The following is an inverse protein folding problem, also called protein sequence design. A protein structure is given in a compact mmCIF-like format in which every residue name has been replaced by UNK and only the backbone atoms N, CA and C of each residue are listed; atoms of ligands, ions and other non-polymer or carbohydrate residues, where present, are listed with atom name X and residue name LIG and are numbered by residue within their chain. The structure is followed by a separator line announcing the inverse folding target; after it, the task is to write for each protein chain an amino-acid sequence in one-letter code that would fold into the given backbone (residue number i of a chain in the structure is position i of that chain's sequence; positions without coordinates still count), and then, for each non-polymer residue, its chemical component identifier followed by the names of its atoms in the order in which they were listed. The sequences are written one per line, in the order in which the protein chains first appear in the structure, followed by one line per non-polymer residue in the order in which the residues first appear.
data_IF_432026144312
#
_entry.id   IF_432026144312
#
_cell.length_a   1.000
_cell.length_b   1.000
_cell.length_c   1.000
_cell.angle_alpha   90.00
_cell.angle_beta   90.00
_cell.angle_gamma   90.00
#
_symmetry.space_group_name_H-M   'P 1'
#
loop_
_entity.id
_entity.type
_entity.pdbx_description
1 polymer ?
#
# COMPACT_ATOMS: atom_id res chain seq x y z
N UNK A 1 67.30 -45.99 68.64
CA UNK A 1 66.33 -45.51 70.19
C UNK A 1 65.55 -44.53 69.60
N UNK A 2 64.40 -44.48 69.20
CA UNK A 2 63.32 -44.62 70.66
C UNK A 2 63.74 -42.93 71.15
N UNK A 3 62.41 -42.13 71.16
CA UNK A 3 60.71 -42.05 71.48
C UNK A 3 60.29 -40.96 70.80
N UNK A 4 58.92 -41.27 70.54
CA UNK A 4 57.38 -40.29 70.72
C UNK A 4 57.37 -38.71 70.97
N UNK A 5 56.03 -38.22 69.98
CA UNK A 5 55.37 -37.71 70.33
C UNK A 5 55.71 -35.81 71.21
N UNK A 6 54.68 -35.16 70.56
CA UNK A 6 53.18 -34.77 70.75
C UNK A 6 52.61 -34.01 69.87
N UNK A 7 51.29 -34.01 69.49
CA UNK A 7 50.68 -32.97 68.91
C UNK A 7 50.02 -31.88 69.72
N UNK A 8 49.87 -30.88 69.08
CA UNK A 8 49.13 -29.62 69.27
C UNK A 8 48.67 -28.86 68.28
N UNK A 9 47.51 -29.17 67.80
CA UNK A 9 46.75 -28.80 67.03
C UNK A 9 46.47 -27.44 66.93
N UNK A 10 46.83 -26.12 66.63
CA UNK A 10 46.36 -24.88 66.25
C UNK A 10 45.00 -24.99 65.30
N UNK A 11 43.74 -24.54 65.79
CA UNK A 11 42.66 -24.30 65.09
C UNK A 11 42.64 -22.77 64.76
N UNK A 12 43.16 -23.00 63.31
CA UNK A 12 42.71 -21.70 62.32
C UNK A 12 41.37 -21.92 62.14
N UNK A 13 40.46 -21.11 62.20
CA UNK A 13 39.47 -20.93 62.03
C UNK A 13 39.57 -19.95 60.95
N UNK A 14 39.24 -20.35 59.62
CA UNK A 14 39.20 -19.84 58.27
C UNK A 14 37.81 -19.84 58.27
N UNK A 15 37.53 -18.31 58.42
CA UNK A 15 36.31 -17.98 57.64
C UNK A 15 35.95 -18.15 56.18
N UNK A 16 35.62 -18.87 56.13
CA UNK A 16 35.22 -18.92 54.62
C UNK A 16 34.32 -17.53 54.29
N UNK A 17 34.31 -17.21 53.89
CA UNK A 17 33.20 -15.92 53.71
C UNK A 17 33.29 -16.34 51.70
N UNK A 18 32.20 -17.77 52.28
CA UNK A 18 31.30 -17.85 50.91
C UNK A 18 30.97 -16.58 50.18
N UNK A 19 31.45 -15.55 49.62
CA UNK A 19 30.72 -15.10 48.76
C UNK A 19 29.73 -16.39 47.51
N UNK A 20 28.36 -16.27 48.20
CA UNK A 20 27.21 -16.13 47.72
C UNK A 20 27.08 -15.49 46.45
N UNK A 21 27.72 -15.72 45.31
CA UNK A 21 27.76 -14.91 44.57
C UNK A 21 26.76 -15.24 43.64
N UNK A 22 25.59 -14.67 43.55
CA UNK A 22 24.48 -15.02 42.49
C UNK A 22 24.53 -15.36 41.08
N UNK A 23 24.64 -16.27 41.05
CA UNK A 23 24.74 -16.96 39.86
C UNK A 23 23.55 -17.05 38.75
N UNK A 24 22.49 -15.71 38.76
CA UNK A 24 21.41 -15.10 38.21
C UNK A 24 21.93 -14.95 36.76
N UNK A 25 22.90 -14.78 36.48
CA UNK A 25 23.43 -14.84 35.03
C UNK A 25 23.88 -16.20 34.15
N UNK A 26 23.63 -16.62 34.75
CA UNK A 26 23.66 -18.28 33.81
C UNK A 26 22.62 -18.09 32.55
N UNK A 27 20.99 -18.00 32.66
CA UNK A 27 20.54 -18.25 32.31
C UNK A 27 20.33 -17.58 30.40
N UNK A 28 20.53 -16.79 29.90
CA UNK A 28 20.43 -15.72 29.18
C UNK A 28 22.23 -16.54 28.21
N UNK A 29 22.81 -16.84 28.45
CA UNK A 29 23.71 -16.73 28.15
C UNK A 29 24.38 -17.95 27.41
N UNK A 30 23.90 -19.03 28.09
CA UNK A 30 23.69 -20.90 27.62
C UNK A 30 22.70 -20.99 26.24
N UNK A 31 23.15 -21.89 25.23
CA UNK A 31 22.11 -22.76 24.50
C UNK A 31 21.32 -21.53 23.84
N UNK A 32 21.99 -20.35 23.65
CA UNK A 32 21.50 -19.46 22.91
C UNK A 32 21.05 -19.60 20.72
N UNK A 33 20.66 -19.51 20.20
CA UNK A 33 20.58 -19.47 19.00
C UNK A 33 21.96 -18.95 18.12
N UNK A 34 22.24 -19.86 17.57
CA UNK A 34 23.21 -19.32 16.63
C UNK A 34 23.59 -18.49 15.64
N UNK A 35 23.42 -17.62 15.79
CA UNK A 35 23.30 -16.60 14.50
C UNK A 35 24.39 -15.07 14.70
N UNK A 36 24.98 -15.12 13.89
CA UNK A 36 26.04 -13.76 13.47
C UNK A 36 25.31 -12.86 12.87
N UNK A 37 24.09 -12.31 13.62
CA UNK A 37 23.45 -11.11 13.25
C UNK A 37 23.67 -9.64 14.52
N UNK A 38 23.67 -8.94 14.18
CA UNK A 38 23.60 -7.50 15.05
C UNK A 38 22.74 -6.66 15.14
N UNK A 39 21.37 -7.37 14.68
CA UNK A 39 19.97 -6.79 14.95
C UNK A 39 19.20 -7.10 16.53
N UNK A 40 18.30 -6.43 16.84
CA UNK A 40 17.52 -6.73 18.02
C UNK A 40 16.65 -7.67 18.14
N UNK A 41 17.11 -8.64 18.53
CA UNK A 41 16.33 -10.26 18.27
C UNK A 41 16.50 -10.72 19.72
N UNK A 42 15.49 -11.52 19.82
CA UNK A 42 15.83 -12.34 20.92
C UNK A 42 17.14 -13.88 20.13
N UNK A 43 17.79 -14.22 22.22
CA UNK A 43 18.26 -15.07 22.20
C UNK A 43 18.50 -16.76 22.06
N UNK A 44 17.17 -16.69 22.83
CA UNK A 44 16.54 -17.59 22.85
C UNK A 44 15.07 -17.85 22.30
N UNK A 45 14.03 -19.35 22.92
CA UNK A 45 12.79 -19.44 22.70
C UNK A 45 12.32 -17.98 23.75
N UNK A 46 11.65 -17.72 23.41
CA UNK A 46 10.25 -16.91 24.40
C UNK A 46 9.14 -17.62 24.59
N UNK A 47 9.78 -17.73 26.02
CA UNK A 47 8.39 -19.32 27.05
C UNK A 47 7.01 -17.84 27.29
N UNK A 48 6.31 -18.37 26.83
CA UNK A 48 4.90 -17.40 27.03
C UNK A 48 3.94 -17.99 28.29
N UNK A 49 4.30 -19.06 28.90
CA UNK A 49 3.81 -19.31 30.34
C UNK A 49 5.07 -19.62 31.18
N UNK A 50 5.49 -19.20 32.53
CA UNK A 50 6.02 -19.47 33.61
C UNK A 50 5.49 -19.80 34.80
N UNK A 51 5.83 -20.53 35.70
CA UNK A 51 5.45 -20.97 36.73
C UNK A 51 6.45 -21.10 37.70
N UNK A 52 6.31 -20.67 39.05
CA UNK A 52 6.78 -20.59 40.30
C UNK A 52 6.39 -21.21 41.45
N UNK A 53 6.55 -21.25 42.86
CA UNK A 53 6.14 -21.79 44.14
C UNK A 53 6.13 -20.76 45.17
N UNK A 54 5.18 -20.59 45.80
CA UNK A 54 5.35 -19.44 46.81
C UNK A 54 6.42 -19.79 47.57
N UNK A 55 6.96 -18.76 48.02
CA UNK A 55 7.77 -18.26 49.41
C UNK A 55 9.15 -19.37 48.86
N UNK A 56 9.07 -19.28 46.98
CA UNK A 56 10.78 -19.94 47.00
C UNK A 56 10.81 -18.25 45.59
N UNK A 57 12.14 -18.43 45.43
CA UNK A 57 13.33 -17.98 44.58
C UNK A 57 12.33 -18.04 43.06
N UNK A 58 12.12 -17.14 41.99
CA UNK A 58 11.37 -17.05 41.09
C UNK A 58 12.36 -16.42 39.84
N UNK A 59 12.65 -16.54 39.26
CA UNK A 59 12.87 -15.41 38.04
C UNK A 59 12.65 -15.90 36.73
N UNK A 60 11.71 -14.57 35.93
CA UNK A 60 11.81 -15.00 34.46
C UNK A 60 12.25 -13.94 33.71
N UNK A 61 12.86 -14.07 32.62
CA UNK A 61 13.92 -13.71 31.13
C UNK A 61 13.54 -13.94 30.47
N UNK A 62 13.68 -12.36 29.60
CA UNK A 62 13.86 -11.70 28.38
C UNK A 62 15.12 -11.79 27.64
N UNK A 63 15.76 -12.95 27.05
CA UNK A 63 16.63 -13.06 26.55
C UNK A 63 17.36 -12.80 25.28
N UNK A 64 17.78 -11.20 25.57
CA UNK A 64 17.62 -10.27 24.02
C UNK A 64 19.46 -9.75 23.56
N UNK A 65 19.21 -9.57 22.21
CA UNK A 65 20.97 -9.01 22.41
C UNK A 65 20.11 -7.78 21.30
N UNK A 66 21.56 -7.35 20.89
CA UNK A 66 21.08 -5.87 20.03
C UNK A 66 20.12 -4.71 20.27
N UNK A 67 19.79 -4.70 21.60
CA UNK A 67 18.64 -3.68 22.19
C UNK A 67 19.69 -2.70 22.64
N UNK A 68 18.67 -1.10 22.59
CA UNK A 68 19.33 -0.03 23.18
C UNK A 68 18.37 0.31 24.46
N UNK A 69 17.04 -0.13 24.97
CA UNK A 69 16.69 -0.26 26.62
C UNK A 69 15.60 -1.71 26.24
N UNK A 70 15.53 -1.99 27.61
CA UNK A 70 14.69 -2.79 28.09
C UNK A 70 13.85 -2.33 28.98
N UNK A 71 12.28 -2.51 29.00
CA UNK A 71 11.22 -1.78 29.49
C UNK A 71 10.06 -2.99 29.98
N UNK A 72 10.19 -3.17 31.46
CA UNK A 72 9.39 -3.97 32.03
C UNK A 72 7.46 -3.55 32.00
N UNK A 73 6.75 -4.48 31.94
CA UNK A 73 5.68 -4.17 31.86
C UNK A 73 4.62 -4.99 33.10
N UNK A 74 4.13 -4.78 34.36
CA UNK A 74 3.09 -6.17 35.17
C UNK A 74 2.04 -5.83 34.85
N UNK A 75 0.83 -6.33 33.89
CA UNK A 75 0.06 -6.18 33.80
C UNK A 75 -0.60 -4.72 33.19
N UNK A 76 0.41 -4.20 32.39
CA UNK A 76 0.22 -2.77 31.31
C UNK A 76 0.84 -1.80 32.46
N UNK A 77 1.28 -1.92 33.59
CA UNK A 77 2.16 -1.03 34.72
C UNK A 77 3.52 -1.11 34.33
N UNK A 78 4.18 -0.31 33.78
CA UNK A 78 5.51 -0.13 33.96
C UNK A 78 6.35 -0.26 35.35
N UNK A 79 7.72 -0.63 35.23
CA UNK A 79 8.61 -0.91 36.31
C UNK A 79 9.11 0.42 36.72
N UNK A 80 9.41 0.90 37.76
CA UNK A 80 9.70 0.20 39.35
C UNK A 80 7.74 -0.05 39.44
N UNK A 81 7.62 -1.27 40.09
CA UNK A 81 6.03 -1.41 41.02
C UNK A 81 6.29 -1.60 42.66
N UNK A 82 5.66 -1.32 43.33
CA UNK A 82 5.51 -0.99 44.41
C UNK A 82 5.08 -2.06 45.19
N UNK A 83 4.85 -2.66 46.27
CA UNK A 83 4.76 -3.87 46.94
C UNK A 83 3.70 -4.25 46.54
N UNK A 84 2.55 -3.73 46.61
CA UNK A 84 1.36 -3.63 46.44
C UNK A 84 1.05 -4.36 45.03
N UNK A 85 1.52 -4.37 43.89
CA UNK A 85 1.85 -4.66 42.48
C UNK A 85 2.87 -6.15 42.00
N UNK A 86 4.22 -5.74 42.31
CA UNK A 86 4.65 -7.04 42.19
C UNK A 86 5.80 -6.96 43.47
N UNK A 87 6.48 -8.22 44.18
CA UNK A 87 7.65 -8.49 44.54
C UNK A 87 8.93 -8.30 43.59
N UNK A 88 8.67 -8.76 42.58
CA UNK A 88 9.78 -8.84 41.37
C UNK A 88 10.54 -7.53 41.14
N UNK A 89 11.84 -7.86 40.88
CA UNK A 89 13.44 -6.91 41.02
C UNK A 89 13.81 -7.03 39.74
N UNK A 90 14.21 -5.94 39.35
CA UNK A 90 15.42 -5.94 38.05
C UNK A 90 16.62 -7.20 39.03
N UNK A 91 17.12 -7.98 37.73
CA UNK A 91 18.77 -8.40 38.38
C UNK A 91 19.73 -7.05 37.74
N UNK A 92 20.35 -6.36 38.09
CA UNK A 92 21.33 -5.11 36.86
C UNK A 92 22.11 -6.00 36.82
N UNK A 93 23.00 -6.80 36.87
CA UNK A 93 24.34 -7.86 36.31
C UNK A 93 23.32 -8.69 35.43
N UNK A 94 22.14 -9.13 34.81
CA UNK A 94 21.86 -9.55 33.45
C UNK A 94 21.36 -8.42 32.62
N UNK A 95 22.28 -7.08 32.84
CA UNK A 95 21.34 -6.09 31.61
C UNK A 95 19.76 -5.49 31.86
N UNK A 96 19.46 -5.70 33.10
CA UNK A 96 18.34 -5.97 33.02
C UNK A 96 17.30 -6.95 31.92
N UNK A 97 17.69 -7.96 31.51
CA UNK A 97 17.07 -8.66 30.69
C UNK A 97 16.40 -9.83 32.16
N UNK A 98 16.56 -9.98 33.64
CA UNK A 98 15.84 -10.88 33.73
C UNK A 98 15.01 -10.08 35.41
N UNK A 99 14.49 -10.28 35.54
CA UNK A 99 13.29 -9.81 36.80
C UNK A 99 13.67 -11.20 37.49
N UNK A 100 13.41 -11.03 39.13
CA UNK A 100 13.44 -12.18 39.99
C UNK A 100 12.87 -11.69 41.30
N UNK A 101 12.48 -12.57 42.38
CA UNK A 101 11.72 -13.10 43.39
C UNK A 101 12.59 -13.45 44.34
N UNK A 102 12.98 -13.07 45.51
CA UNK A 102 13.60 -13.91 46.29
C UNK A 102 12.76 -14.71 47.25
N UNK A 103 11.75 -14.21 47.29
CA UNK A 103 10.41 -15.06 47.66
C UNK A 103 8.78 -14.53 46.76
N UNK A 104 8.58 -15.46 46.00
CA UNK A 104 7.74 -15.33 45.15
C UNK A 104 6.29 -15.61 46.11
N UNK A 105 5.16 -14.54 45.95
CA UNK A 105 4.29 -14.31 46.02
C UNK A 105 2.43 -14.61 45.20
N UNK A 106 1.88 -15.19 45.54
CA UNK A 106 0.40 -15.43 44.56
C UNK A 106 0.56 -13.91 44.22
N UNK A 107 0.81 -12.68 44.93
CA UNK A 107 0.15 -11.57 44.22
C UNK A 107 1.06 -11.21 42.88
N UNK A 108 2.35 -12.01 42.55
CA UNK A 108 3.47 -12.18 41.55
C UNK A 108 2.58 -12.82 40.17
N UNK A 109 1.93 -13.27 40.79
CA UNK A 109 1.21 -13.88 39.09
C UNK A 109 0.56 -12.52 38.27
N UNK A 110 0.64 -12.78 36.85
CA UNK A 110 0.14 -11.88 36.15
C UNK A 110 1.00 -11.90 34.78
N UNK A 111 0.54 -10.92 33.82
CA UNK A 111 1.35 -11.02 32.63
C UNK A 111 2.46 -9.63 33.00
N UNK A 112 3.40 -10.67 32.34
CA UNK A 112 4.92 -9.67 32.51
C UNK A 112 5.05 -9.37 30.88
N UNK A 113 4.86 -8.13 30.31
CA UNK A 113 6.09 -7.74 29.57
C UNK A 113 7.18 -7.18 29.30
N UNK A 114 8.37 -7.44 28.72
CA UNK A 114 9.03 -6.93 28.02
C UNK A 114 9.28 -6.07 26.87
N UNK A 115 9.25 -4.93 26.88
CA UNK A 115 9.42 -3.95 25.69
C UNK A 115 10.68 -3.82 25.36
N UNK A 116 11.48 -4.06 24.41
CA UNK A 116 12.51 -3.87 23.59
C UNK A 116 12.58 -2.50 22.66
N UNK A 117 13.48 -1.69 22.84
CA UNK A 117 13.59 -0.64 21.81
C UNK A 117 15.01 -0.64 21.46
N UNK A 118 15.20 -0.49 19.70
CA UNK A 118 16.56 -0.33 19.13
C UNK A 118 16.37 1.39 18.81
N UNK A 119 17.21 1.67 17.76
CA UNK A 119 16.80 3.10 17.67
C UNK A 119 15.44 3.37 16.44
N UNK A 120 15.43 2.02 16.01
CA UNK A 120 14.20 2.23 14.68
C UNK A 120 13.17 1.38 15.08
N UNK A 121 13.43 0.51 16.06
CA UNK A 121 12.45 -0.77 16.26
C UNK A 121 12.13 -0.87 17.31
N UNK A 122 10.73 -1.69 17.39
CA UNK A 122 10.43 -2.02 19.03
C UNK A 122 9.59 -3.06 18.66
N UNK A 123 10.29 -3.88 19.75
CA UNK A 123 9.65 -5.61 19.99
C UNK A 123 9.00 -5.62 21.58
N UNK A 124 8.19 -7.22 21.51
CA UNK A 124 7.49 -6.80 22.63
C UNK A 124 7.50 -8.57 22.84
N UNK A 125 7.72 -8.97 24.23
CA UNK A 125 7.12 -10.62 24.73
C UNK A 125 6.54 -10.14 25.73
N UNK A 126 5.54 -11.18 26.18
CA UNK A 126 4.47 -11.43 27.10
C UNK A 126 4.35 -13.01 27.74
N UNK A 127 5.03 -12.73 28.94
CA UNK A 127 5.16 -13.94 29.81
C UNK A 127 4.38 -13.93 31.07
N UNK A 128 3.09 -14.52 30.71
CA UNK A 128 2.13 -15.43 31.75
C UNK A 128 2.86 -15.99 32.96
N UNK A 129 2.76 -15.19 34.22
CA UNK A 129 3.24 -15.81 35.64
C UNK A 129 2.43 -16.45 36.33
N UNK A 130 2.37 -17.87 36.67
CA UNK A 130 1.64 -18.28 37.95
C UNK A 130 2.36 -18.55 39.21
N UNK A 131 2.32 -18.63 40.35
CA UNK A 131 2.45 -18.76 41.69
C UNK A 131 1.95 -19.89 42.10
N UNK A 132 2.26 -21.04 42.41
CA UNK A 132 1.69 -21.98 42.58
C UNK A 132 2.08 -22.36 44.17
N UNK A 133 0.79 -22.40 44.97
CA UNK A 133 1.18 -23.01 46.79
C UNK A 133 2.16 -24.53 46.66
N UNK A 134 1.54 -24.98 46.05
CA UNK A 134 1.77 -26.54 45.89
C UNK A 134 2.28 -27.09 44.85
N UNK A 135 3.29 -28.33 44.05
CA UNK A 135 3.47 -29.16 42.89
C UNK A 135 1.97 -29.25 42.53
N UNK A 136 2.09 -29.40 40.98
CA UNK A 136 0.96 -30.44 40.43
C UNK A 136 0.99 -31.27 40.31
N UNK A 137 0.04 -32.77 39.85
CA UNK A 137 -0.02 -33.22 39.85
C UNK A 137 -0.11 -34.16 38.07
N UNK A 138 -0.50 -32.91 37.72
CA UNK A 138 -0.65 -33.07 35.84
C UNK A 138 0.36 -31.68 35.57
N UNK A 139 1.12 -32.20 34.45
CA UNK A 139 2.59 -31.39 33.69
C UNK A 139 1.73 -30.35 33.09
N UNK A 140 2.63 -28.85 32.81
CA UNK A 140 1.92 -27.49 32.43
C UNK A 140 2.90 -27.83 31.40
N UNK A 141 2.61 -27.75 30.26
CA UNK A 141 3.55 -27.23 29.18
C UNK A 141 3.81 -25.55 29.26
N UNK A 142 5.14 -25.52 29.23
CA UNK A 142 5.30 -23.95 29.41
C UNK A 142 5.78 -23.42 27.73
N UNK A 143 6.54 -24.10 27.08
CA UNK A 143 6.79 -23.76 25.75
C UNK A 143 6.98 -24.82 25.24
N UNK A 144 6.44 -25.02 23.46
CA UNK A 144 6.93 -25.86 22.48
C UNK A 144 6.94 -24.96 21.37
N UNK A 145 8.43 -25.27 20.73
CA UNK A 145 8.57 -24.72 18.94
C UNK A 145 7.04 -24.91 18.29
N UNK A 146 6.78 -23.81 17.57
CA UNK A 146 6.04 -23.69 16.15
C UNK A 146 6.42 -24.64 15.45
N UNK A 147 5.48 -25.02 14.30
CA UNK A 147 6.05 -25.63 13.25
C UNK A 147 7.16 -25.10 12.47
N UNK A 148 8.03 -25.42 11.63
CA UNK A 148 9.31 -25.51 11.58
C UNK A 148 9.19 -25.80 9.49
N UNK A 149 9.59 -24.62 9.04
CA UNK A 149 10.52 -25.33 7.31
C UNK A 149 11.38 -25.04 6.93
N UNK A 150 12.59 -25.92 6.81
CA UNK A 150 13.52 -26.22 7.26
C UNK A 150 14.05 -26.64 5.49
N UNK A 151 14.99 -26.34 5.26
CA UNK A 151 15.57 -27.28 3.89
C UNK A 151 16.36 -28.06 4.03
N UNK A 152 16.76 -28.87 3.57
CA UNK A 152 17.67 -30.12 3.28
C UNK A 152 18.94 -29.70 3.65
N UNK A 153 19.79 -30.30 4.57
CA UNK A 153 21.55 -29.96 4.92
C UNK A 153 21.63 -29.01 5.65
N UNK A 154 19.73 -28.16 6.25
CA UNK A 154 20.22 -26.87 7.14
C UNK A 154 20.57 -27.66 8.19
N UNK A 155 20.40 -27.01 10.14
CA UNK A 155 20.54 -26.88 11.00
C UNK A 155 18.84 -27.13 11.31
N UNK A 156 18.19 -27.91 12.32
CA UNK A 156 17.36 -28.03 12.55
C UNK A 156 17.35 -27.70 14.15
N UNK A 157 16.35 -27.02 14.92
CA UNK A 157 16.24 -27.15 17.06
C UNK A 157 14.97 -26.87 17.07
N UNK A 158 14.51 -28.06 17.65
CA UNK A 158 13.09 -27.58 18.50
C UNK A 158 13.01 -27.61 19.68
N UNK A 159 12.21 -27.63 20.70
CA UNK A 159 12.46 -26.92 21.81
C UNK A 159 11.01 -27.22 22.27
N UNK A 160 10.90 -28.24 24.16
CA UNK A 160 10.54 -28.07 25.11
C UNK A 160 10.54 -27.37 26.12
N UNK A 161 9.39 -27.17 26.41
CA UNK A 161 9.50 -26.87 28.21
C UNK A 161 8.19 -27.33 28.84
N UNK A 162 8.29 -27.85 30.17
CA UNK A 162 7.20 -28.00 30.92
C UNK A 162 7.88 -28.06 32.43
N UNK A 163 6.62 -27.51 33.25
CA UNK A 163 6.86 -27.94 34.43
C UNK A 163 6.34 -29.21 34.94
N UNK A 164 7.16 -30.15 35.15
CA UNK A 164 6.21 -31.97 35.17
C UNK A 164 5.64 -32.10 36.87
N UNK A 165 6.63 -31.38 37.91
CA UNK A 165 6.26 -31.53 39.21
C UNK A 165 7.02 -32.54 39.75
N UNK A 166 7.33 -33.10 40.66
CA UNK A 166 8.22 -33.51 41.83
C UNK A 166 7.43 -34.96 42.07
N UNK A 167 7.56 -36.07 42.08
CA UNK A 167 6.94 -37.27 42.47
C UNK A 167 7.79 -37.41 43.30
N UNK A 168 7.30 -37.99 44.22
CA UNK A 168 7.68 -38.25 45.72
C UNK A 168 7.48 -39.90 45.94
N UNK A 169 7.07 -40.36 44.85
CA UNK A 169 6.77 -42.23 44.53
C UNK A 169 8.03 -42.63 44.13
N UNK A 170 8.54 -44.19 44.78
CA UNK A 170 9.46 -44.68 44.00
C UNK A 170 8.96 -45.03 43.02
N UNK A 171 7.97 -45.55 42.07
CA UNK A 171 7.90 -46.14 40.98
C UNK A 171 7.46 -44.87 40.17
N UNK A 172 7.17 -43.87 40.81
CA UNK A 172 6.50 -42.54 39.43
C UNK A 172 7.68 -42.33 38.64
N UNK A 173 6.84 -41.94 37.52
CA UNK A 173 7.97 -41.74 36.07
C UNK A 173 7.63 -40.32 35.86
N UNK A 174 8.96 -39.40 36.58
CA UNK A 174 8.72 -37.93 35.46
C UNK A 174 9.37 -37.40 35.00
N UNK A 175 9.12 -37.37 33.47
CA UNK A 175 10.03 -37.27 32.29
C UNK A 175 9.50 -36.06 31.26
N UNK A 176 10.38 -35.81 30.58
CA UNK A 176 10.49 -35.19 29.20
C UNK A 176 11.15 -35.98 27.81
N UNK A 177 10.45 -36.02 26.88
CA UNK A 177 10.93 -37.28 26.09
C UNK A 177 10.33 -36.29 24.75
N UNK A 178 11.13 -36.21 23.91
CA UNK A 178 11.00 -36.35 22.03
C UNK A 178 10.85 -37.53 21.75
N UNK A 179 9.43 -37.91 21.01
CA UNK A 179 9.49 -38.95 19.77
C UNK A 179 9.04 -38.05 18.70
N UNK A 180 9.69 -39.15 17.18
CA UNK A 180 8.99 -38.96 16.19
C UNK A 180 7.72 -39.87 15.78
N UNK A 181 6.81 -39.33 15.26
CA UNK A 181 5.13 -39.56 14.49
C UNK A 181 5.87 -40.40 13.15
N UNK A 182 5.75 -41.62 13.04
CA UNK A 182 5.93 -41.98 11.85
C UNK A 182 5.21 -41.99 10.82
N UNK A 183 4.82 -42.27 9.65
CA UNK A 183 3.50 -42.24 8.84
C UNK A 183 2.38 -43.23 9.25
N UNK A 184 2.76 -44.15 9.87
CA UNK A 184 1.85 -45.57 10.64
C UNK A 184 0.86 -44.48 11.27
N UNK A 185 0.85 -43.20 11.89
CA UNK A 185 0.85 -42.73 12.84
C UNK A 185 1.20 -43.51 14.19
N UNK A 186 2.61 -44.12 14.19
CA UNK A 186 3.16 -44.24 15.29
C UNK A 186 4.29 -43.50 16.32
N UNK A 187 4.22 -43.83 17.52
CA UNK A 187 5.34 -43.35 17.55
C UNK A 187 6.37 -44.05 18.54
N UNK A 188 7.04 -43.17 17.36
CA UNK A 188 8.51 -44.07 18.26
C UNK A 188 10.31 -43.85 18.60
N UNK A 189 10.98 -43.94 18.67
CA UNK A 189 12.39 -43.22 19.11
C UNK A 189 12.83 -42.47 18.18
N UNK A 190 13.77 -41.26 18.71
CA UNK A 190 14.29 -40.49 17.46
C UNK A 190 15.54 -41.38 16.46
N UNK A 191 15.69 -40.62 15.78
CA UNK A 191 16.44 -41.73 14.50
C UNK A 191 18.05 -41.24 15.03
N UNK A 192 19.43 -41.97 14.84
CA UNK A 192 20.57 -41.50 15.14
C UNK A 192 21.12 -40.48 14.83
N UNK A 193 20.75 -40.05 13.53
CA UNK A 193 21.27 -38.72 13.46
C UNK A 193 20.73 -37.41 14.65
N UNK A 194 19.25 -37.60 15.02
CA UNK A 194 19.13 -36.93 15.83
C UNK A 194 19.35 -36.74 17.51
N UNK A 195 19.41 -35.29 18.21
CA UNK A 195 20.31 -35.52 19.32
C UNK A 195 18.93 -34.91 20.10
N UNK A 196 18.97 -35.34 20.93
CA UNK A 196 18.40 -34.81 21.87
C UNK A 196 19.57 -34.40 23.89
N UNK A 197 18.84 -33.05 24.50
CA UNK A 197 19.66 -32.42 25.06
C UNK A 197 18.80 -31.96 26.12
N UNK A 198 18.46 -32.49 27.18
CA UNK A 198 17.66 -32.18 28.56
C UNK A 198 18.47 -30.77 29.32
N UNK A 199 17.84 -30.03 29.79
CA UNK A 199 17.84 -28.85 30.49
C UNK A 199 17.03 -29.06 32.09
N UNK A 200 17.58 -28.29 32.80
CA UNK A 200 16.79 -27.81 33.88
C UNK A 200 16.88 -26.45 34.51
N UNK A 201 15.62 -25.67 35.17
CA UNK A 201 15.92 -24.71 35.31
C UNK A 201 16.45 -24.37 37.00
N UNK A 202 17.18 -23.54 36.96
CA UNK A 202 17.77 -22.91 38.26
C UNK A 202 17.14 -22.85 39.76
N UNK A 203 16.47 -21.89 39.16
CA UNK A 203 14.81 -21.30 40.10
C UNK A 203 13.69 -22.19 40.10
N UNK A 204 13.55 -23.16 39.40
CA UNK A 204 12.56 -24.25 39.37
C UNK A 204 13.17 -25.56 38.87
N UNK A 205 13.27 -26.62 39.93
CA UNK A 205 14.10 -27.83 39.16
C UNK A 205 13.00 -28.71 38.44
N UNK A 206 11.87 -28.51 38.97
CA UNK A 206 10.22 -29.33 38.31
C UNK A 206 10.48 -28.68 37.04
N UNK A 207 10.81 -28.21 36.93
CA UNK A 207 10.51 -27.24 35.04
C UNK A 207 11.94 -28.10 34.53
N UNK A 208 11.79 -28.95 33.42
CA UNK A 208 12.54 -29.72 32.36
C UNK A 208 12.18 -28.89 31.20
N UNK A 209 13.27 -28.22 30.56
CA UNK A 209 13.07 -28.82 29.06
C UNK A 209 14.03 -29.40 28.17
N UNK A 210 13.82 -29.60 26.92
CA UNK A 210 14.73 -30.54 26.43
C UNK A 210 14.72 -29.96 24.52
N UNK A 211 15.95 -30.00 24.33
CA UNK A 211 16.23 -29.40 22.97
C UNK A 211 16.29 -30.96 21.80
N UNK A 212 15.64 -31.18 20.84
CA UNK A 212 15.90 -31.48 19.55
C UNK A 212 16.54 -30.73 18.38
N UNK A 213 18.17 -31.54 18.27
CA UNK A 213 18.93 -30.36 17.55
C UNK A 213 19.15 -31.67 16.30
N UNK A 214 19.56 -31.29 14.69
CA UNK A 214 19.98 -32.12 14.07
C UNK A 214 20.42 -30.78 13.13
N UNK A 215 22.01 -31.39 12.95
CA UNK A 215 23.18 -30.75 12.69
C UNK A 215 22.62 -30.64 10.80
N UNK A 216 22.24 -31.86 10.55
CA UNK A 216 22.14 -31.68 8.95
C UNK A 216 20.57 -32.73 8.17
N UNK A 217 19.74 -31.83 8.47
CA UNK A 217 17.86 -32.27 7.87
C UNK A 217 18.70 -33.14 6.85
N UNK A 218 17.77 -34.36 6.89
CA UNK A 218 17.61 -34.96 6.07
C UNK A 218 16.09 -35.31 5.32
N UNK A 219 15.80 -35.75 4.55
CA UNK A 219 14.52 -36.34 3.63
C UNK A 219 13.69 -36.93 4.87
N UNK A 220 14.47 -37.99 6.16
CA UNK A 220 13.43 -38.52 6.58
C UNK A 220 13.56 -38.03 8.27
N UNK A 221 13.89 -36.44 8.61
CA UNK A 221 13.66 -35.82 9.29
C UNK A 221 12.39 -34.95 9.48
N UNK A 222 11.65 -34.57 8.21
CA UNK A 222 10.60 -34.66 7.90
C UNK A 222 9.28 -35.43 8.42
N UNK A 223 8.41 -34.50 8.79
CA UNK A 223 7.26 -34.84 9.91
C UNK A 223 6.90 -34.28 10.98
N UNK A 224 5.85 -34.91 11.71
CA UNK A 224 5.50 -34.79 12.75
C UNK A 224 6.55 -35.13 14.02
N UNK A 225 6.95 -34.65 14.97
CA UNK A 225 7.66 -34.93 16.36
C UNK A 225 6.40 -34.67 17.09
N UNK A 226 6.18 -35.39 18.61
CA UNK A 226 5.84 -35.28 19.75
C UNK A 226 6.82 -34.90 21.18
N UNK A 227 6.54 -34.25 21.51
CA UNK A 227 6.77 -33.82 23.13
C UNK A 227 6.09 -34.48 24.06
N UNK A 228 6.57 -35.83 24.72
CA UNK A 228 5.82 -36.50 25.76
C UNK A 228 6.32 -36.08 26.57
N UNK A 229 5.18 -35.33 28.19
CA UNK A 229 5.75 -34.93 29.42
C UNK A 229 5.12 -35.65 30.05
N UNK A 230 5.43 -37.02 30.55
CA UNK A 230 5.04 -37.86 31.82
C UNK A 230 4.94 -37.23 32.75
N UNK A 231 3.91 -36.95 33.80
CA UNK A 231 4.02 -36.08 35.25
C UNK A 231 3.68 -37.63 35.98
N UNK A 232 3.69 -38.19 36.77
CA UNK A 232 3.12 -39.72 37.44
C UNK A 232 2.66 -39.98 36.26
N UNK A 233 1.19 -40.77 36.72
CA UNK A 233 0.52 -41.38 35.35
C UNK A 233 -0.30 -40.35 34.56
N UNK A 234 0.04 -39.03 34.55
CA UNK A 234 -0.39 -38.03 33.84
C UNK A 234 0.72 -38.12 32.14
N UNK A 235 -0.03 -37.85 31.32
CA UNK A 235 0.95 -37.64 30.02
C UNK A 235 0.02 -36.58 29.56
N UNK A 236 0.90 -36.05 28.85
CA UNK A 236 0.91 -34.40 28.42
C UNK A 236 1.82 -34.51 26.77
N UNK A 237 0.98 -34.82 25.70
CA UNK A 237 1.74 -34.23 23.90
C UNK A 237 1.36 -33.32 23.68
N UNK A 238 2.53 -32.87 22.97
CA UNK A 238 2.28 -31.82 22.16
C UNK A 238 3.42 -31.89 21.02
N UNK A 239 2.77 -31.20 20.19
CA UNK A 239 2.87 -31.47 18.38
C UNK A 239 3.73 -31.01 17.63
N UNK A 240 4.57 -31.14 17.14
CA UNK A 240 5.44 -29.97 16.46
C UNK A 240 5.36 -30.60 14.88
N UNK A 241 5.47 -29.87 13.82
CA UNK A 241 5.31 -30.12 12.14
C UNK A 241 6.64 -29.42 12.23
N UNK A 242 7.90 -30.66 10.98
CA UNK A 242 8.85 -29.93 10.35
C UNK A 242 8.35 -30.34 9.13
N UNK A 243 8.28 -29.34 8.19
CA UNK A 243 8.18 -29.46 7.00
C UNK A 243 9.18 -28.74 5.76
N UNK A 244 9.54 -29.67 5.11
CA UNK A 244 10.49 -29.49 3.92
C UNK A 244 9.79 -27.89 3.11
N UNK A 245 11.18 -27.37 2.68
CA UNK A 245 10.95 -25.88 2.31
C UNK A 245 11.41 -26.56 0.74
N UNK A 246 9.97 -26.49 -0.22
CA UNK A 246 10.44 -27.11 -1.67
C UNK A 246 11.30 -25.55 -2.20
N UNK A 247 12.16 -25.62 -2.41
CA UNK A 247 12.83 -24.57 -3.56
C UNK A 247 11.86 -24.44 -4.82
N UNK A 248 10.33 -23.81 -4.54
CA UNK A 248 10.00 -22.88 -5.47
C UNK A 248 9.86 -22.10 -5.15
N UNK A 249 10.44 -21.14 -5.76
CA UNK A 249 10.35 -19.58 -5.88
C UNK A 249 8.46 -19.15 -5.17
N UNK A 250 8.51 -19.50 -4.58
CA UNK A 250 7.21 -19.11 -4.06
C UNK A 250 7.23 -17.05 -3.76
N UNK A 251 6.62 -16.54 -4.22
CA UNK A 251 6.62 -15.12 -4.27
C UNK A 251 5.49 -15.03 -2.79
N UNK A 252 6.22 -14.47 -1.71
CA UNK A 252 5.64 -13.90 -0.79
C UNK A 252 3.75 -14.08 -0.72
N UNK A 253 3.92 -14.88 0.46
CA UNK A 253 3.04 -14.90 1.64
C UNK A 253 1.75 -13.67 1.45
N UNK A 254 0.48 -13.86 0.75
CA UNK A 254 -0.46 -12.77 -0.21
C UNK A 254 -0.85 -12.19 0.93
N UNK A 255 -0.24 -11.23 1.04
CA UNK A 255 -0.06 -9.52 1.46
C UNK A 255 -0.27 -9.17 -0.44
N UNK A 256 -1.35 -9.05 -0.96
CA UNK A 256 -1.53 -7.98 -1.99
C UNK A 256 -0.87 -6.65 -1.53
N UNK A 257 0.22 -6.30 -1.84
CA UNK A 257 1.21 -4.75 -1.54
C UNK A 257 -0.42 -3.89 -2.47
N UNK A 258 -1.21 -3.83 -1.83
CA UNK A 258 -1.89 -2.99 -2.34
C UNK A 258 -2.03 -1.19 -2.18
N UNK A 259 -0.80 -1.17 -1.78
CA UNK A 259 -0.24 0.57 -1.85
C UNK A 259 0.50 0.38 -2.99
N UNK A 260 1.28 -0.95 -3.24
CA UNK A 260 1.86 -0.41 -4.61
C UNK A 260 1.00 -0.40 -5.84
N UNK A 261 0.29 -1.40 -5.75
CA UNK A 261 -1.01 -1.68 -6.91
C UNK A 261 -1.98 -0.03 -6.90
N UNK A 262 -2.36 0.04 -5.45
CA UNK A 262 -3.04 1.99 -5.89
C UNK A 262 -2.18 2.60 -6.87
N UNK A 263 -0.75 3.23 -6.18
CA UNK A 263 -0.16 4.11 -6.42
C UNK A 263 0.05 3.65 -7.99
N UNK A 264 0.10 2.25 -8.11
CA UNK A 264 0.72 2.20 -10.10
C UNK A 264 -0.90 2.55 -10.81
N UNK A 265 -2.21 2.29 -10.02
CA UNK A 265 -3.22 2.51 -11.06
C UNK A 265 -3.19 3.97 -10.88
N UNK A 266 -3.05 4.75 -10.11
CA UNK A 266 -3.38 6.23 -9.93
C UNK A 266 -2.33 6.85 -11.03
N UNK A 267 -1.06 6.38 -10.96
CA UNK A 267 -0.02 6.89 -11.94
C UNK A 267 -0.40 6.73 -13.37
N UNK A 268 -0.91 5.29 -13.59
CA UNK A 268 -1.57 5.16 -15.00
C UNK A 268 -2.95 6.28 -15.24
N UNK A 269 -3.83 6.15 -14.29
CA UNK A 269 -4.64 7.43 -14.56
C UNK A 269 -4.33 8.72 -14.41
N UNK A 270 -3.58 9.03 -14.04
CA UNK A 270 -2.44 10.13 -14.38
C UNK A 270 -2.05 10.34 -15.94
N UNK A 271 -1.63 9.75 -16.22
CA UNK A 271 -0.53 9.38 -17.27
C UNK A 271 -1.86 9.07 -18.64
N UNK A 272 -2.89 8.83 -18.11
CA UNK A 272 -3.69 8.26 -19.38
C UNK A 272 -5.11 10.07 -19.43
N UNK A 273 -4.80 10.76 -18.48
CA UNK A 273 -5.58 12.11 -18.13
C UNK A 273 -4.79 13.14 -18.98
N UNK A 274 -3.39 13.41 -18.82
CA UNK A 274 -2.42 14.16 -19.15
C UNK A 274 -2.29 13.65 -20.66
N UNK A 275 -2.27 12.72 -21.32
CA UNK A 275 -2.25 12.26 -22.70
C UNK A 275 -3.61 12.17 -23.50
N UNK A 276 -4.66 11.97 -22.47
CA UNK A 276 -5.92 12.84 -23.01
C UNK A 276 -6.44 14.08 -23.47
N UNK A 277 -5.63 15.01 -22.35
CA UNK A 277 -5.37 16.65 -22.42
C UNK A 277 -4.59 17.16 -23.86
N UNK A 278 -3.36 16.08 -23.77
CA UNK A 278 -2.37 16.98 -24.77
C UNK A 278 -2.81 16.37 -25.94
N UNK A 279 -3.58 15.42 -26.59
CA UNK A 279 -4.50 15.02 -27.27
C UNK A 279 -5.33 16.21 -27.72
N UNK A 280 -6.10 16.46 -26.91
CA UNK A 280 -7.43 17.40 -27.01
C UNK A 280 -6.50 18.75 -27.59
N UNK A 281 -5.20 18.81 -26.72
CA UNK A 281 -4.49 20.42 -27.25
C UNK A 281 -3.60 20.49 -28.67
N UNK A 282 -3.08 19.29 -29.00
CA UNK A 282 -2.39 19.30 -30.09
C UNK A 282 -3.70 18.95 -31.69
N UNK A 283 -4.58 17.78 -31.17
CA UNK A 283 -4.79 17.45 -32.73
C UNK A 283 -5.70 18.71 -33.71
N UNK A 284 -6.40 19.72 -32.75
CA UNK A 284 -7.16 20.52 -34.10
C UNK A 284 -5.84 21.34 -35.05
N UNK A 285 -4.62 21.72 -34.43
CA UNK A 285 -3.44 22.01 -34.60
C UNK A 285 -2.63 21.18 -35.99
N UNK A 286 -2.56 20.15 -35.63
CA UNK A 286 -2.16 19.12 -36.36
C UNK A 286 -2.86 18.77 -37.58
N UNK A 287 -3.95 18.95 -37.39
CA UNK A 287 -5.32 18.82 -38.79
C UNK A 287 -5.28 19.77 -39.46
N UNK A 288 -4.96 20.97 -39.10
CA UNK A 288 -5.09 22.22 -39.44
C UNK A 288 -3.87 22.26 -40.49
N UNK A 289 -2.88 22.01 -39.71
CA UNK A 289 -1.49 21.55 -40.50
C UNK A 289 -1.69 20.85 -41.81
N UNK A 290 -2.05 19.95 -41.30
CA UNK A 290 -2.05 18.73 -42.87
C UNK A 290 -2.92 19.14 -43.77
N UNK A 291 -4.02 19.82 -43.43
CA UNK A 291 -5.05 20.22 -44.61
C UNK A 291 -4.06 21.60 -44.89
N UNK A 292 -3.28 22.15 -44.68
CA UNK A 292 -2.41 23.33 -45.15
C UNK A 292 -1.66 22.81 -46.08
N UNK A 293 -0.69 21.52 -46.04
CA UNK A 293 0.12 20.52 -46.37
C UNK A 293 -0.60 19.88 -47.88
N UNK A 294 -1.86 19.40 -47.45
CA UNK A 294 -2.59 18.55 -48.52
C UNK A 294 -2.87 19.47 -49.56
N UNK A 295 -3.14 21.00 -48.73
CA UNK A 295 -3.49 22.33 -49.91
C UNK A 295 -2.08 22.73 -51.12
N UNK A 296 -1.32 22.47 -50.18
CA UNK A 296 -0.06 22.57 -51.06
C UNK A 296 0.24 21.69 -52.03
N UNK A 297 -0.24 20.27 -51.44
CA UNK A 297 0.61 19.41 -52.92
C UNK A 297 -0.68 19.01 -53.84
N UNK A 298 -1.96 20.20 -53.99
CA UNK A 298 -2.92 19.77 -55.21
C UNK A 298 -3.61 21.35 -55.87
N UNK A 299 -1.89 22.08 -56.04
CA UNK A 299 -2.25 23.30 -56.77
C UNK A 299 -3.20 23.82 -57.59
N UNK A 300 -3.58 23.10 -58.51
CA UNK A 300 -4.45 23.33 -60.00
C UNK A 300 -5.64 22.98 -59.79
N UNK A 301 -6.28 21.99 -58.94
CA UNK A 301 -7.77 21.78 -58.63
C UNK A 301 -8.11 23.14 -57.31
N UNK A 302 -7.08 23.44 -57.09
CA UNK A 302 -7.49 24.62 -55.76
C UNK A 302 -7.76 25.78 -56.40
N UNK A 303 -6.65 25.92 -57.31
CA UNK A 303 -6.79 27.48 -58.37
C UNK A 303 -8.34 27.89 -58.98
N UNK A 304 -8.64 26.21 -59.64
CA UNK A 304 -9.88 26.78 -60.30
C UNK A 304 -10.94 26.71 -59.37
N UNK A 305 -11.35 25.88 -58.18
CA UNK A 305 -12.47 26.44 -57.30
C UNK A 305 -12.09 27.97 -56.63
N UNK A 306 -10.71 28.27 -56.62
CA UNK A 306 -10.58 29.73 -56.04
C UNK A 306 -11.60 30.85 -57.11
N UNK A 307 -11.05 30.50 -58.33
CA UNK A 307 -11.85 31.83 -59.60
C UNK A 307 -12.93 31.86 -59.78
N UNK A 308 -14.11 30.18 -59.03
CA UNK A 308 -15.33 30.10 -59.46
C UNK A 308 -16.46 31.25 -58.54
N UNK A 309 -15.77 32.17 -57.39
CA UNK A 309 -16.49 32.67 -56.60
C UNK A 309 -15.88 33.80 -56.42
N UNK A 310 -16.48 35.08 -56.16
CA UNK A 310 -16.35 36.35 -55.55
C UNK A 310 -15.37 36.76 -54.02
N UNK A 311 -16.17 35.65 -53.06
CA UNK A 311 -15.89 36.31 -52.00
C UNK A 311 -15.36 34.46 -51.14
N UNK A 312 -14.58 34.75 -50.40
CA UNK A 312 -14.29 33.04 -49.59
C UNK A 312 -15.30 33.14 -48.60
N UNK A 313 -15.55 34.04 -47.66
CA UNK A 313 -16.44 34.18 -46.55
C UNK A 313 -17.43 34.95 -46.70
N UNK A 314 -19.03 34.98 -46.50
CA UNK A 314 -19.77 35.69 -45.89
C UNK A 314 -19.95 35.97 -44.62
N UNK A 315 -19.73 36.93 -44.22
CA UNK A 315 -20.08 37.08 -42.33
C UNK A 315 -21.75 38.19 -42.46
N UNK A 316 -22.41 37.26 -41.70
CA UNK A 316 -23.60 38.04 -41.32
C UNK A 316 -24.01 37.94 -39.77
N UNK A 317 -24.33 39.34 -39.83
CA UNK A 317 -24.13 39.74 -37.76
C UNK A 317 -25.71 40.51 -37.83
N UNK A 318 -26.11 40.61 -37.01
CA UNK A 318 -27.25 41.36 -36.15
C UNK A 318 -26.95 42.73 -35.85
N UNK A 319 -27.57 44.15 -35.76
CA UNK A 319 -27.39 45.13 -35.54
C UNK A 319 -26.75 45.19 -33.91
N UNK A 320 -27.12 44.10 -33.11
CA UNK A 320 -26.53 44.48 -31.79
C UNK A 320 -24.90 44.18 -31.57
N UNK A 321 -24.61 43.18 -32.28
CA UNK A 321 -23.35 42.29 -32.69
C UNK A 321 -22.61 43.04 -33.80
N UNK A 322 -22.60 43.87 -34.07
CA UNK A 322 -21.92 44.85 -35.18
C UNK A 322 -20.58 45.50 -34.79
N UNK A 323 -20.81 45.82 -33.37
CA UNK A 323 -19.71 46.83 -33.01
C UNK A 323 -17.94 45.47 -32.80
N UNK A 324 -18.55 44.05 -32.41
CA UNK A 324 -18.00 43.41 -32.32
C UNK A 324 -17.33 42.43 -33.42
N UNK A 325 -17.78 42.46 -34.19
CA UNK A 325 -18.06 41.56 -35.29
C UNK A 325 -16.88 42.88 -36.53
N UNK A 326 -17.41 43.72 -36.28
CA UNK A 326 -16.80 45.09 -37.30
C UNK A 326 -15.08 45.24 -36.57
N UNK A 327 -14.81 44.95 -35.39
CA UNK A 327 -14.01 45.48 -34.33
C UNK A 327 -12.72 44.44 -34.31
N UNK A 328 -13.42 42.90 -34.32
CA UNK A 328 -12.70 41.60 -34.34
C UNK A 328 -12.97 40.91 -34.81
N UNK A 329 -14.02 39.97 -35.74
CA UNK A 329 -13.73 39.26 -36.36
C UNK A 329 -13.62 39.76 -38.33
N UNK A 330 -14.21 40.91 -38.93
CA UNK A 330 -13.66 41.30 -40.03
C UNK A 330 -12.24 41.66 -40.04
N UNK A 331 -11.33 42.44 -39.27
CA UNK A 331 -10.23 42.79 -39.70
C UNK A 331 -8.90 41.66 -39.12
N UNK A 332 -9.61 40.13 -38.75
CA UNK A 332 -8.70 39.38 -38.24
C UNK A 332 -8.51 38.36 -39.52
N UNK A 333 -10.12 38.37 -40.45
CA UNK A 333 -10.16 37.46 -40.95
C UNK A 333 -9.66 38.10 -42.46
N UNK A 334 -9.42 39.26 -42.56
CA UNK A 334 -9.48 39.61 -43.84
C UNK A 334 -7.61 40.28 -43.54
N UNK A 335 -7.09 41.06 -42.77
CA UNK A 335 -5.72 41.39 -42.37
C UNK A 335 -4.74 40.01 -42.18
N UNK A 336 -5.47 39.33 -41.08
CA UNK A 336 -4.62 38.18 -40.69
C UNK A 336 -4.51 37.06 -40.94
N UNK A 337 -5.41 36.45 -41.83
CA UNK A 337 -6.53 35.27 -42.22
C UNK A 337 -5.97 35.25 -43.88
N UNK A 338 -6.06 36.82 -44.58
CA UNK A 338 -5.78 36.91 -45.83
C UNK A 338 -7.82 36.65 -46.13
N UNK A 339 -8.24 36.31 -45.68
CA UNK A 339 -10.09 35.88 -46.70
C UNK A 339 -10.18 37.10 -47.25
N UNK A 340 -10.86 36.91 -48.47
CA UNK A 340 -11.50 37.83 -48.98
C UNK A 340 -13.15 37.64 -48.83
N UNK A 341 -13.68 38.52 -47.96
CA UNK A 341 -14.60 38.48 -46.69
C UNK A 341 -15.79 39.71 -47.35
N UNK A 342 -16.87 39.26 -47.52
CA UNK A 342 -17.80 39.72 -47.52
C UNK A 342 -18.93 40.15 -46.49
N UNK A 343 -19.70 40.81 -46.28
CA UNK A 343 -20.35 41.54 -44.80
C UNK A 343 -21.56 42.09 -45.26
N UNK A 344 -22.86 41.13 -44.45
CA UNK A 344 -24.23 42.09 -44.74
C UNK A 344 -24.79 42.22 -42.95
N UNK A 345 -25.00 43.13 -43.08
CA UNK A 345 -25.90 43.16 -41.81
C UNK A 345 -27.32 42.50 -41.91
N UNK A 346 -27.79 41.96 -41.00
CA UNK A 346 -29.23 40.86 -40.45
C UNK A 346 -30.13 42.34 -39.95
N UNK A 347 -31.40 41.85 -40.21
CA UNK A 347 -32.39 42.24 -39.62
C UNK A 347 -32.76 41.55 -38.11
N UNK A 348 -32.97 42.03 -37.25
CA UNK A 348 -33.26 41.85 -36.01
C UNK A 348 -33.83 40.66 -35.92
N UNK A 349 -34.95 40.33 -36.58
CA UNK A 349 -35.57 39.25 -36.20
C UNK A 349 -35.37 38.51 -37.72
N UNK A 350 -35.88 36.93 -37.22
CA UNK A 350 -35.07 36.04 -38.66
C UNK A 350 -36.14 35.33 -39.40
N UNK A 351 -37.06 36.23 -39.56
CA UNK A 351 -37.82 35.62 -40.94
C UNK A 351 -37.43 35.88 -42.07
N UNK A 352 -36.75 37.09 -42.34
CA UNK A 352 -36.76 37.79 -43.59
C UNK A 352 -35.45 37.25 -44.28
N UNK A 353 -34.32 36.36 -43.03
CA UNK A 353 -32.72 36.21 -43.28
C UNK A 353 -32.82 34.92 -44.81
N UNK A 354 -33.63 34.19 -44.96
CA UNK A 354 -33.22 33.50 -46.31
C UNK A 354 -32.91 34.45 -47.70
N UNK A 355 -34.54 35.16 -47.40
CA UNK A 355 -34.68 35.99 -48.56
C UNK A 355 -33.37 37.25 -48.77
N UNK A 356 -32.58 37.62 -47.96
CA UNK A 356 -31.54 38.40 -47.87
C UNK A 356 -30.36 37.93 -48.23
N UNK A 357 -30.34 36.57 -47.60
CA UNK A 357 -28.75 35.92 -47.89
C UNK A 357 -28.58 35.25 -49.14
N UNK A 358 -29.71 35.02 -49.55
CA UNK A 358 -30.03 33.95 -50.97
C UNK A 358 -28.56 34.58 -52.02
N UNK A 359 -29.00 35.96 -52.39
CA UNK A 359 -28.30 36.46 -53.49
C UNK A 359 -26.65 37.09 -53.29
N UNK A 360 -26.50 37.03 -52.07
CA UNK A 360 -25.20 36.67 -51.66
C UNK A 360 -24.23 35.51 -51.11
N UNK A 361 -25.04 34.68 -50.76
CA UNK A 361 -24.29 33.12 -50.53
C UNK A 361 -24.10 32.61 -51.56
N UNK A 362 -25.07 32.57 -53.01
CA UNK A 362 -24.38 32.73 -53.93
C UNK A 362 -23.08 32.71 -54.73
N UNK A 363 -22.54 33.90 -54.00
CA UNK A 363 -21.43 34.62 -54.67
C UNK A 363 -20.45 33.79 -53.33
N UNK A 364 -20.24 33.50 -52.74
CA UNK A 364 -19.52 32.83 -51.82
C UNK A 364 -19.26 31.51 -51.56
N UNK A 365 -18.29 31.23 -50.88
CA UNK A 365 -17.79 29.60 -50.34
C UNK A 365 -18.04 28.98 -49.32
N UNK A 366 -18.58 30.27 -48.16
CA UNK A 366 -18.50 29.56 -46.86
C UNK A 366 -19.62 30.88 -46.30
N UNK A 367 -20.54 30.15 -45.33
CA UNK A 367 -21.52 31.46 -44.58
C UNK A 367 -20.86 31.52 -43.05
N UNK A 368 -20.64 32.41 -42.34
CA UNK A 368 -20.09 32.65 -41.09
C UNK A 368 -21.67 33.48 -40.82
N UNK A 369 -22.39 32.85 -39.46
CA UNK A 369 -23.38 33.72 -39.04
C UNK A 369 -23.36 33.95 -37.15
N UNK A 370 -22.85 34.90 -36.91
CA UNK A 370 -22.70 35.32 -35.62
C UNK A 370 -23.77 36.12 -35.21
N UNK A 371 -24.03 35.07 -34.13
CA UNK A 371 -25.57 34.92 -33.35
C UNK A 371 -25.19 35.33 -31.50
N UNK A 372 -26.13 36.14 -30.96
CA UNK A 372 -25.92 36.32 -29.75
C UNK A 372 -27.22 35.47 -29.17
N UNK A 373 -27.21 34.33 -28.37
CA UNK A 373 -28.60 33.54 -27.94
C UNK A 373 -29.40 34.28 -26.96
N UNK A 374 -28.83 35.08 -26.33
CA UNK A 374 -29.90 36.00 -25.74
C UNK A 374 -30.80 37.11 -25.90
N UNK A 375 -30.59 37.15 -27.48
CA UNK A 375 -31.00 38.41 -27.88
C UNK A 375 -32.39 37.78 -28.46
N UNK A 376 -32.74 36.14 -28.62
CA UNK A 376 -33.43 35.53 -29.12
C UNK A 376 -34.26 34.72 -28.09
N UNK A 377 -35.59 34.29 -28.24
CA UNK A 377 -36.61 33.58 -27.99
C UNK A 377 -36.03 32.10 -28.68
N UNK A 378 -36.44 30.96 -28.12
CA UNK A 378 -36.20 29.36 -28.08
C UNK A 378 -36.50 29.45 -29.40
N UNK A 379 -37.39 29.89 -29.61
CA UNK A 379 -38.66 29.60 -31.17
C UNK A 379 -37.60 30.06 -31.92
N UNK A 380 -37.56 31.74 -32.00
CA UNK A 380 -37.07 32.48 -32.91
C UNK A 380 -35.85 31.93 -33.50
N UNK A 381 -34.68 31.53 -32.19
CA UNK A 381 -32.93 30.79 -32.54
C UNK A 381 -33.69 30.08 -33.78
N UNK A 382 -34.68 28.88 -33.30
CA UNK A 382 -35.02 27.91 -34.43
C UNK A 382 -35.29 28.06 -35.46
N UNK A 383 -36.15 29.07 -36.06
CA UNK A 383 -36.35 29.46 -36.88
C UNK A 383 -35.46 30.23 -37.71
N UNK A 384 -34.36 31.20 -37.07
CA UNK A 384 -33.03 31.03 -37.45
C UNK A 384 -32.22 30.09 -37.96
N UNK A 385 -32.17 29.37 -37.11
CA UNK A 385 -31.78 28.19 -37.67
C UNK A 385 -32.22 27.64 -38.51
N UNK A 386 -33.02 27.21 -38.94
CA UNK A 386 -34.14 27.04 -40.43
C UNK A 386 -33.62 27.59 -41.11
N UNK A 387 -33.75 28.72 -41.43
CA UNK A 387 -33.52 29.64 -42.42
C UNK A 387 -31.84 29.89 -43.16
N UNK A 388 -31.27 29.69 -41.77
CA UNK A 388 -29.56 29.60 -42.60
C UNK A 388 -29.33 27.97 -42.96
N UNK A 389 -29.94 27.11 -42.72
CA UNK A 389 -29.55 25.49 -43.11
C UNK A 389 -30.30 25.52 -44.34
N UNK A 390 -31.50 26.15 -44.63
CA UNK A 390 -32.02 26.34 -46.05
C UNK A 390 -31.56 26.60 -47.16
N UNK A 391 -30.12 27.24 -47.22
CA UNK A 391 -29.57 28.08 -47.66
C UNK A 391 -28.26 26.96 -48.18
N UNK A 392 -28.04 27.38 -49.57
CA UNK A 392 -26.96 26.19 -50.66
C UNK A 392 -25.67 26.17 -49.70
N UNK A 393 -25.19 26.59 -48.79
CA UNK A 393 -23.84 26.65 -48.06
C UNK A 393 -24.18 26.23 -46.83
N UNK A 394 -23.12 25.51 -46.16
CA UNK A 394 -23.50 24.66 -44.64
C UNK A 394 -23.10 26.29 -44.08
N UNK A 395 -24.25 26.65 -42.91
CA UNK A 395 -24.04 27.80 -42.38
C UNK A 395 -22.66 27.31 -41.16
N UNK A 396 -21.67 28.23 -40.87
CA UNK A 396 -20.88 28.08 -39.64
C UNK A 396 -21.38 29.33 -38.86
N UNK A 397 -22.21 28.84 -37.35
CA UNK A 397 -22.56 29.29 -36.23
C UNK A 397 -21.39 29.71 -35.32
N UNK A 398 -21.46 31.35 -35.12
CA UNK A 398 -20.55 32.01 -34.18
C UNK A 398 -21.20 32.22 -33.07
N UNK A 399 -21.14 31.34 -31.74
CA UNK A 399 -22.33 31.63 -30.47
C UNK A 399 -21.16 32.65 -29.60
N UNK A 400 -21.98 34.05 -29.16
CA UNK A 400 -21.27 34.48 -28.13
C UNK A 400 -20.96 34.28 -27.16
N UNK A 401 -22.42 33.53 -26.63
CA UNK A 401 -22.41 33.21 -25.43
C UNK A 401 -22.74 31.08 -25.19
N UNK A 402 -22.87 30.94 -24.31
CA UNK A 402 -23.36 29.56 -23.91
C UNK A 402 -25.06 29.14 -23.75
N UNK A 403 -24.67 28.07 -24.95
CA UNK A 403 -26.72 28.43 -25.04
C UNK A 403 -27.29 28.20 -23.24
N UNK A 404 -28.41 29.22 -23.29
CA UNK A 404 -28.90 28.94 -21.80
C UNK A 404 -29.17 27.37 -21.88
N UNK A 405 -29.64 26.95 -20.84
CA UNK A 405 -30.24 25.44 -20.35
C UNK A 405 -31.57 25.11 -20.95
N UNK A 406 -31.20 24.77 -21.78
CA UNK A 406 -32.40 24.69 -22.64
C UNK A 406 -33.27 23.10 -22.49
N UNK A 407 -33.76 23.35 -20.91
CA UNK A 407 -34.63 22.66 -20.57
C UNK A 407 -36.30 22.18 -20.66
N UNK A 408 -36.38 23.14 -22.04
CA UNK A 408 -37.59 22.95 -22.41
C UNK A 408 -37.93 23.04 -24.10
N UNK A 409 -37.96 22.19 -25.06
CA UNK A 409 -37.97 21.85 -26.25
C UNK A 409 -39.02 22.91 -26.97
N UNK A 410 -38.04 24.02 -27.61
CA UNK A 410 -39.26 24.50 -29.05
C UNK A 410 -38.97 23.52 -29.97
N UNK A 411 -40.71 22.96 -30.26
CA UNK A 411 -40.66 22.09 -31.13
C UNK A 411 -41.88 22.94 -32.48
N UNK A 412 -41.11 23.22 -33.51
CA UNK A 412 -41.91 23.79 -34.49
C UNK A 412 -41.60 22.75 -35.76
N UNK A 413 -42.56 22.17 -36.31
CA UNK A 413 -42.21 21.02 -37.31
C UNK A 413 -41.84 20.27 -37.53
N UNK A 414 -42.00 19.45 -35.92
CA UNK A 414 -40.84 17.83 -35.88
C UNK A 414 -40.16 18.00 -36.06
N UNK A 415 -39.09 19.14 -35.84
CA UNK A 415 -37.65 19.07 -35.03
C UNK A 415 -37.42 19.82 -34.51
N UNK A 416 -36.32 18.80 -33.09
CA UNK A 416 -36.51 19.43 -31.80
C UNK A 416 -34.79 20.47 -31.96
N UNK A 417 -35.15 21.22 -31.08
CA UNK A 417 -33.39 22.78 -31.18
C UNK A 417 -32.63 21.89 -31.11
N UNK A 418 -32.53 21.30 -29.93
CA UNK A 418 -31.28 20.28 -30.34
C UNK A 418 -30.74 19.58 -31.49
N UNK A 419 -31.78 18.55 -31.83
CA UNK A 419 -31.49 18.25 -33.08
C UNK A 419 -30.94 18.67 -33.91
N UNK A 420 -30.98 20.12 -34.23
CA UNK A 420 -31.00 21.23 -35.03
C UNK A 420 -29.33 21.73 -34.96
N UNK A 421 -29.40 21.37 -33.96
CA UNK A 421 -27.58 22.38 -33.00
C UNK A 421 -27.27 21.23 -33.22
N UNK A 422 -27.47 19.84 -33.24
CA UNK A 422 -25.94 18.68 -33.25
C UNK A 422 -26.10 18.86 -34.83
N UNK A 423 -26.88 19.05 -35.58
CA UNK A 423 -26.82 19.11 -36.87
C UNK A 423 -25.93 20.58 -38.18
N UNK A 424 -25.40 21.15 -36.99
CA UNK A 424 -24.91 22.59 -37.49
C UNK A 424 -23.46 22.75 -37.21
N UNK A 425 -22.56 23.35 -37.54
CA UNK A 425 -21.20 23.64 -37.08
C UNK A 425 -21.05 24.82 -36.07
N UNK A 426 -21.29 24.69 -35.09
CA UNK A 426 -21.10 25.57 -33.84
C UNK A 426 -19.94 25.96 -33.35
N UNK A 427 -19.62 27.07 -33.66
CA UNK A 427 -18.09 27.71 -32.61
C UNK A 427 -18.48 28.49 -31.86
N UNK A 428 -17.90 28.35 -30.29
CA UNK A 428 -18.06 29.41 -28.88
C UNK A 428 -16.98 30.33 -29.37
N UNK A 429 -17.67 31.54 -28.99
CA UNK A 429 -16.35 32.69 -29.23
C UNK A 429 -16.49 33.34 -27.59
N UNK A 430 -15.54 33.29 -27.31
CA UNK A 430 -15.80 33.90 -25.49
C UNK A 430 -14.94 35.08 -25.09
N UNK A 431 -13.74 34.74 -25.88
CA UNK A 431 -12.81 35.73 -26.09
C UNK A 431 -12.01 36.59 -27.15
N UNK A 432 -12.02 37.29 -27.83
CA UNK A 432 -11.18 37.42 -29.24
C UNK A 432 -9.58 37.10 -29.21
N UNK A 433 -9.19 37.20 -27.96
CA UNK A 433 -7.96 36.36 -28.04
C UNK A 433 -7.68 34.89 -27.94
N UNK A 434 -8.64 34.32 -28.18
CA UNK A 434 -8.70 32.71 -27.71
C UNK A 434 -8.50 32.37 -28.91
N UNK A 435 -7.25 31.39 -28.83
CA UNK A 435 -6.41 30.71 -30.06
C UNK A 435 -7.38 29.56 -30.68
N UNK A 436 -7.89 28.88 -29.69
CA UNK A 436 -8.88 27.91 -29.65
C UNK A 436 -9.91 28.05 -30.71
N UNK A 437 -10.65 29.13 -30.55
CA UNK A 437 -11.39 29.69 -31.70
C UNK A 437 -11.30 29.77 -32.75
N UNK A 438 -10.08 30.55 -32.88
CA UNK A 438 -9.62 30.61 -34.16
C UNK A 438 -9.39 30.00 -35.00
N UNK A 439 -8.62 28.68 -34.38
CA UNK A 439 -8.30 27.50 -35.00
C UNK A 439 -9.22 26.71 -35.36
N UNK A 440 -10.52 26.59 -34.46
CA UNK A 440 -11.87 25.88 -34.94
C UNK A 440 -12.41 26.43 -36.08
N UNK A 441 -12.64 27.87 -36.22
CA UNK A 441 -13.11 28.73 -37.18
C UNK A 441 -12.40 28.25 -38.65
N UNK A 442 -10.74 28.19 -38.69
CA UNK A 442 -10.36 27.94 -40.16
C UNK A 442 -10.53 26.59 -40.24
N UNK A 443 -10.66 25.48 -39.48
CA UNK A 443 -11.10 24.19 -39.94
C UNK A 443 -12.24 24.32 -39.90
N UNK A 444 -13.61 24.65 -39.89
CA UNK A 444 -14.69 25.13 -40.26
C UNK A 444 -14.85 25.63 -41.80
N UNK A 445 -14.07 26.82 -42.16
CA UNK A 445 -13.84 27.45 -43.42
C UNK A 445 -13.17 26.99 -44.28
N UNK A 446 -13.32 27.36 -45.49
CA UNK A 446 -12.73 27.14 -46.98
C UNK A 446 -10.72 27.55 -46.45
N UNK A 447 -9.59 27.10 -47.09
CA UNK A 447 -8.47 27.78 -47.32
C UNK A 447 -8.97 28.83 -47.99
N UNK A 448 -8.08 29.99 -47.47
CA UNK A 448 -8.05 31.33 -48.18
C UNK A 448 -6.69 30.80 -49.51
N UNK A 449 -7.26 31.58 -50.91
CA UNK A 449 -5.99 31.77 -51.69
C UNK A 449 -4.74 31.37 -51.23
N UNK A 450 -3.86 31.28 -51.78
CA UNK A 450 -2.17 31.53 -51.78
C UNK A 450 -2.04 32.98 -52.22
N UNK A 451 -1.77 34.16 -51.59
CA UNK A 451 -1.17 34.60 -51.87
C UNK A 451 -0.17 35.28 -53.78
N UNK A 452 -0.71 35.74 -54.16
CA UNK A 452 -0.02 35.85 -55.82
C UNK A 452 1.09 36.01 -55.74
N UNK A 453 1.93 35.83 -56.36
CA UNK A 453 3.29 35.99 -56.26
C UNK A 453 3.72 37.35 -56.75
N UNK A 454 2.38 38.07 -57.19
CA UNK A 454 2.88 38.80 -58.79
C UNK A 454 2.37 40.64 -58.07
N UNK A 455 2.21 40.60 -56.80
CA UNK A 455 2.71 41.77 -56.58
C UNK A 455 3.79 42.09 -55.18
N UNK A 456 5.06 41.65 -56.24
CA UNK A 456 5.73 43.01 -55.18
C UNK A 456 6.25 43.57 -56.90
N UNK A 457 5.95 44.75 -56.52
CA UNK A 457 6.63 46.25 -57.54
C UNK A 457 6.67 47.15 -56.00
#
# INVERSE_FOLDING_TARGET
MCVRKVWSALLGLLIVSGKASAESASYCSVNTFNTNTTWMQFTKEPVPYEYGFEDKFKSIHCCVKGYRSIEWFKDGVAYPWSAGVSNMILYPEAANQTLYARRATRGDSGNYTCRLSNETHVEAHTVKLTILEKPTDAPRTMFISKDQWVEEGAELRLYCEALIGRSLLADARSDLRWRKVFPNNTEGDLLPTQTEIKTTREDVSDIIGSYLTVDRVSGQDYGPYVCVVHSNDVVSKNYVTVHYIHDTTWCGSGNVPWRALALGAAAGALALLSAAALHRRCTPRLLLAARHARARAQPTARRARVLEKEFDVLVCWTAVDGELVRGALLPTLSYKYKYRVHAVPLSTQPDTWYSELIGEASRCRSLVAVLSPAQHSPQQLLTALRQLRELPLPPVVVLLQDLPKLKREAKEGGESLVSMLRGTRLVAWRHVHERAFWTALRLALPLPPAPDVRTRY
#
